data_IF_769143446971
#
_entry.id   IF_769143446971
#
_cell.length_a   1.000
_cell.length_b   1.000
_cell.length_c   1.000
_cell.angle_alpha   90.00
_cell.angle_beta   90.00
_cell.angle_gamma   90.00
#
_symmetry.space_group_name_H-M   'P 1'
#
loop_
_entity.id
_entity.type
_entity.pdbx_description
1 polymer ?
#
# COMPACT_ATOMS: atom_id res chain seq x y z
N UNK A 1 -1.34 -6.27 -29.36
CA UNK A 1 -0.63 -7.09 -28.18
C UNK A 1 -1.74 -7.90 -27.83
N UNK A 2 -1.55 -9.48 -27.61
CA UNK A 2 -2.34 -10.57 -27.68
C UNK A 2 -2.47 -10.24 -26.22
N UNK A 3 -4.05 -10.34 -26.10
CA UNK A 3 -4.84 -9.80 -24.53
C UNK A 3 -4.96 -11.68 -24.03
N UNK A 4 -4.35 -11.84 -22.53
CA UNK A 4 -4.76 -13.32 -21.91
C UNK A 4 -6.04 -13.14 -21.49
N UNK A 5 -6.93 -14.11 -22.32
CA UNK A 5 -8.42 -14.33 -21.28
C UNK A 5 -8.33 -14.67 -19.80
N UNK A 6 -9.55 -14.23 -19.17
CA UNK A 6 -9.81 -14.63 -18.11
C UNK A 6 -10.51 -15.69 -17.62
N UNK A 7 -9.80 -16.62 -17.12
CA UNK A 7 -10.33 -17.65 -16.82
C UNK A 7 -11.15 -17.90 -15.30
N UNK A 8 -12.25 -17.54 -14.74
CA UNK A 8 -13.19 -17.19 -13.77
C UNK A 8 -12.99 -18.14 -13.01
N UNK A 9 -13.09 -19.94 -13.34
CA UNK A 9 -13.08 -20.77 -12.81
C UNK A 9 -11.22 -21.10 -12.01
N UNK A 10 -10.69 -20.39 -12.63
CA UNK A 10 -8.82 -20.50 -12.05
C UNK A 10 -9.36 -20.19 -10.71
N UNK A 11 -8.01 -20.51 -9.87
CA UNK A 11 -8.37 -21.45 -8.33
C UNK A 11 -6.97 -20.49 -8.06
N UNK A 12 -5.59 -20.22 -8.59
CA UNK A 12 -4.82 -19.43 -8.54
C UNK A 12 -3.79 -19.40 -10.08
N UNK A 13 -3.17 -18.72 -9.70
CA UNK A 13 -2.13 -18.39 -10.69
C UNK A 13 -0.71 -17.52 -9.93
N UNK A 14 -0.11 -18.57 -9.80
CA UNK A 14 1.47 -17.93 -8.61
C UNK A 14 2.19 -18.50 -9.45
N UNK A 15 3.83 -18.30 -8.94
CA UNK A 15 5.16 -18.09 -9.04
C UNK A 15 5.45 -20.13 -9.18
N UNK A 16 4.79 -20.59 -7.83
CA UNK A 16 5.13 -22.21 -7.73
C UNK A 16 4.76 -22.80 -6.22
N UNK A 17 3.85 -23.43 -6.20
CA UNK A 17 2.71 -23.87 -5.38
C UNK A 17 3.73 -24.76 -4.36
N UNK A 18 4.75 -25.54 -4.25
CA UNK A 18 5.89 -25.94 -3.90
C UNK A 18 6.88 -25.24 -2.66
N UNK A 19 6.83 -23.75 -2.43
CA UNK A 19 6.86 -22.75 -1.53
C UNK A 19 6.02 -22.42 -0.58
N UNK A 20 4.44 -23.42 -0.61
CA UNK A 20 3.64 -23.23 -0.06
C UNK A 20 4.09 -23.85 1.86
N UNK A 21 5.06 -24.46 1.83
CA UNK A 21 5.05 -25.13 3.02
C UNK A 21 5.82 -24.18 3.87
N UNK A 22 6.60 -23.58 3.23
CA UNK A 22 7.63 -22.60 3.50
C UNK A 22 6.91 -21.21 4.33
N UNK A 23 5.63 -21.05 2.95
CA UNK A 23 5.10 -19.77 3.21
C UNK A 23 4.29 -20.17 4.88
N UNK A 24 3.68 -21.34 5.23
CA UNK A 24 3.49 -21.87 6.32
C UNK A 24 3.70 -21.35 7.61
N UNK A 25 5.32 -21.82 7.24
CA UNK A 25 6.18 -21.83 8.50
C UNK A 25 5.99 -19.89 8.69
N UNK A 26 6.28 -19.07 7.85
CA UNK A 26 6.39 -17.65 8.34
C UNK A 26 5.12 -17.36 8.55
N UNK A 27 4.06 -17.67 8.76
CA UNK A 27 2.64 -17.22 8.51
C UNK A 27 2.49 -17.62 10.17
N UNK A 28 3.16 -19.18 10.46
CA UNK A 28 3.16 -19.30 12.08
C UNK A 28 4.05 -18.29 13.14
N UNK A 29 5.37 -17.85 12.82
CA UNK A 29 5.84 -16.71 13.14
C UNK A 29 5.19 -15.68 13.10
N UNK A 30 4.24 -14.91 11.97
CA UNK A 30 4.07 -14.13 11.91
C UNK A 30 2.53 -14.04 12.98
N UNK A 31 1.98 -14.95 13.23
CA UNK A 31 0.55 -14.60 14.23
C UNK A 31 1.23 -14.85 15.25
N UNK A 32 2.19 -14.64 15.71
CA UNK A 32 2.31 -14.31 17.40
C UNK A 32 2.72 -12.70 17.37
N UNK A 33 2.89 -12.20 16.35
CA UNK A 33 3.07 -10.76 15.89
C UNK A 33 2.38 -10.28 15.66
N UNK A 34 1.08 -10.51 15.61
CA UNK A 34 0.26 -10.14 14.80
C UNK A 34 -1.18 -10.21 16.21
N UNK A 35 -1.38 -9.57 16.94
CA UNK A 35 -2.59 -9.89 18.09
C UNK A 35 -3.75 -9.40 17.88
N UNK A 36 -3.98 -8.13 16.81
CA UNK A 36 -5.09 -7.74 16.69
C UNK A 36 -5.96 -8.64 15.89
N UNK A 37 -5.48 -9.07 14.53
CA UNK A 37 -6.12 -10.32 13.93
C UNK A 37 -6.18 -11.46 14.61
N UNK A 38 -5.83 -11.88 15.52
CA UNK A 38 -6.11 -13.10 16.61
C UNK A 38 -7.68 -12.62 17.12
N UNK A 39 -7.23 -11.46 17.70
CA UNK A 39 -8.46 -11.03 18.72
C UNK A 39 -9.96 -10.76 17.81
N UNK A 40 -9.32 -10.05 16.72
CA UNK A 40 -10.66 -10.52 15.77
C UNK A 40 -11.03 -11.44 15.19
N UNK A 41 -10.41 -12.82 14.81
CA UNK A 41 -10.81 -14.30 15.09
C UNK A 41 -11.79 -14.76 15.90
N UNK A 42 -11.28 -14.45 17.34
CA UNK A 42 -11.82 -14.74 18.34
C UNK A 42 -13.19 -14.27 18.70
N UNK A 43 -13.16 -12.78 18.40
CA UNK A 43 -14.12 -11.68 18.79
C UNK A 43 -15.49 -11.96 17.97
N UNK A 44 -15.30 -12.29 16.67
CA UNK A 44 -16.19 -11.89 15.32
C UNK A 44 -16.09 -13.45 14.63
N UNK A 45 -15.39 -14.00 14.52
CA UNK A 45 -15.25 -15.54 13.86
C UNK A 45 -16.40 -16.35 14.07
N UNK A 46 -16.77 -16.76 15.22
CA UNK A 46 -18.33 -17.20 15.44
C UNK A 46 -19.64 -16.66 14.66
N UNK A 47 -19.86 -15.19 14.90
CA UNK A 47 -20.83 -14.93 13.64
C UNK A 47 -20.66 -14.63 12.51
N UNK A 48 -19.58 -14.76 11.90
CA UNK A 48 -18.95 -14.65 10.23
C UNK A 48 -19.83 -13.32 9.68
N UNK A 49 -19.53 -12.31 10.29
CA UNK A 49 -19.96 -11.38 9.44
C UNK A 49 -20.17 -11.00 8.40
N UNK A 50 -19.40 -11.35 7.24
CA UNK A 50 -19.03 -11.86 6.19
C UNK A 50 -19.45 -12.96 5.60
N UNK A 51 -20.76 -13.99 5.96
CA UNK A 51 -20.69 -14.89 5.01
C UNK A 51 -22.14 -14.63 4.16
N UNK A 52 -21.06 -15.46 3.09
CA UNK A 52 -21.86 -15.06 1.87
C UNK A 52 -21.47 -13.83 1.21
N UNK A 53 -20.42 -13.10 1.35
CA UNK A 53 -19.98 -11.95 0.95
C UNK A 53 -18.60 -11.81 -0.19
N UNK A 54 -18.52 -11.76 -0.84
CA UNK A 54 -17.56 -12.01 -2.05
C UNK A 54 -16.61 -10.91 -1.87
N UNK A 55 -15.00 -11.11 -1.64
CA UNK A 55 -14.16 -10.06 -0.74
C UNK A 55 -13.26 -10.20 -2.12
N UNK A 56 -12.98 -9.07 -3.17
CA UNK A 56 -11.90 -8.83 -4.01
C UNK A 56 -10.37 -8.08 -3.23
N UNK A 57 -9.25 -8.36 -2.88
CA UNK A 57 -7.71 -8.02 -2.12
C UNK A 57 -6.97 -7.60 -3.07
N UNK A 58 -6.72 -6.42 -3.46
CA UNK A 58 -6.10 -5.62 -4.14
C UNK A 58 -4.73 -5.28 -3.33
N UNK A 59 -3.77 -5.75 -2.81
CA UNK A 59 -2.65 -4.96 -1.99
C UNK A 59 -2.06 -6.58 -1.88
N UNK A 60 -0.58 -5.87 -1.70
CA UNK A 60 0.42 -6.58 -1.46
C UNK A 60 0.35 -8.01 -0.70
N UNK A 61 0.83 -8.93 -2.15
CA UNK A 61 0.63 -10.06 -1.27
C UNK A 61 1.91 -10.73 -0.43
N UNK A 62 1.80 -10.53 0.87
CA UNK A 62 3.23 -11.13 2.14
C UNK A 62 2.52 -12.04 2.59
N UNK A 63 3.32 -12.15 3.82
CA UNK A 63 2.99 -13.24 4.93
C UNK A 63 2.06 -12.65 5.92
N UNK A 64 2.23 -10.88 6.00
CA UNK A 64 1.03 -10.07 6.62
C UNK A 64 -0.04 -10.23 6.29
N UNK A 65 -0.29 -10.02 4.90
CA UNK A 65 -2.11 -10.28 3.87
C UNK A 65 -2.14 -11.68 4.03
N UNK A 66 -1.17 -12.76 3.69
CA UNK A 66 -1.71 -14.51 4.06
C UNK A 66 -2.51 -13.96 5.01
N UNK A 67 -2.21 -13.48 6.26
CA UNK A 67 -2.90 -13.41 7.78
C UNK A 67 -4.03 -12.83 8.02
N UNK A 68 -4.40 -11.70 6.81
CA UNK A 68 -5.67 -10.89 6.50
C UNK A 68 -6.54 -11.56 5.94
N UNK A 69 -6.48 -12.00 4.53
CA UNK A 69 -6.83 -13.28 4.04
C UNK A 69 -7.31 -14.53 4.95
N UNK A 70 -6.87 -15.20 5.56
CA UNK A 70 -7.04 -16.65 6.30
C UNK A 70 -8.24 -15.37 7.76
N UNK A 71 -7.91 -14.34 7.91
CA UNK A 71 -8.70 -13.71 8.91
C UNK A 71 -10.62 -13.33 8.28
N UNK A 72 -10.41 -12.70 7.15
CA UNK A 72 -11.48 -12.49 6.29
C UNK A 72 -12.04 -13.60 5.69
N UNK A 73 -11.51 -14.79 5.89
CA UNK A 73 -12.10 -16.37 5.20
C UNK A 73 -12.31 -16.44 6.64
N UNK A 74 -12.19 -16.88 8.06
CA UNK A 74 -12.82 -17.29 9.50
C UNK A 74 -14.21 -16.45 9.98
N UNK A 75 -14.23 -15.13 9.24
CA UNK A 75 -15.30 -13.97 9.14
C UNK A 75 -16.41 -14.35 8.46
N UNK A 76 -16.25 -15.54 7.27
CA UNK A 76 -17.21 -15.98 6.32
C UNK A 76 -17.17 -15.49 4.82
N UNK A 77 -15.66 -14.34 4.26
CA UNK A 77 -15.82 -14.33 3.04
C UNK A 77 -15.38 -15.64 2.33
N UNK A 78 -16.01 -15.07 1.05
CA UNK A 78 -15.41 -15.99 0.04
C UNK A 78 -14.28 -15.14 -0.79
N UNK A 79 -12.81 -15.47 -1.26
CA UNK A 79 -12.13 -14.03 -1.14
C UNK A 79 -11.40 -14.70 -2.88
N UNK A 80 -11.55 -13.48 -3.29
CA UNK A 80 -10.04 -13.50 -4.59
C UNK A 80 -9.48 -12.02 -4.74
N UNK A 81 -7.92 -12.35 -4.94
CA UNK A 81 -6.78 -11.21 -3.99
C UNK A 81 -5.92 -11.40 -5.43
N UNK A 82 -4.94 -10.11 -5.82
CA UNK A 82 -4.17 -10.20 -7.05
C UNK A 82 -3.21 -8.95 -5.34
N UNK A 83 -2.10 -8.81 -6.21
CA UNK A 83 -1.20 -8.18 -5.68
C UNK A 83 -1.69 -6.12 -6.20
N UNK A 84 -1.14 -5.28 -5.15
CA UNK A 84 -1.13 -3.75 -5.75
C UNK A 84 0.74 -3.40 -6.18
N UNK A 85 0.95 -4.35 -6.58
CA UNK A 85 2.64 -3.77 -6.97
C UNK A 85 3.37 -5.14 -7.67
N UNK A 86 3.76 -4.73 -8.63
CA UNK A 86 4.61 -6.02 -9.21
C UNK A 86 5.94 -6.68 -8.88
N UNK A 87 6.62 -6.07 -7.49
CA UNK A 87 7.62 -6.63 -6.92
C UNK A 87 7.64 -7.05 -5.62
N UNK A 88 6.18 -6.74 -5.11
CA UNK A 88 5.83 -6.79 -3.52
C UNK A 88 5.54 -7.98 -3.19
N UNK A 89 5.21 -8.67 -4.08
CA UNK A 89 4.45 -10.40 -3.83
C UNK A 89 5.75 -11.25 -3.02
N UNK A 90 5.58 -11.49 -2.20
CA UNK A 90 6.12 -12.58 -1.20
C UNK A 90 5.78 -14.47 -2.07
N UNK A 91 6.60 -14.89 -2.92
CA UNK A 91 5.57 -16.01 -3.85
C UNK A 91 5.17 -17.93 -2.66
N UNK A 92 6.06 -17.52 -1.92
CA UNK A 92 5.88 -18.66 -0.38
C UNK A 92 4.34 -17.94 0.14
N UNK A 93 4.22 -16.60 -0.13
CA UNK A 93 2.34 -16.19 1.37
C UNK A 93 1.66 -16.76 -0.41
N UNK A 94 2.03 -15.92 -1.30
CA UNK A 94 1.04 -16.99 -2.43
C UNK A 94 0.94 -18.30 -2.10
N UNK A 95 1.55 -18.97 -2.22
CA UNK A 95 1.81 -20.28 -2.28
C UNK A 95 0.81 -20.75 -1.09
N UNK A 96 1.07 -20.54 -0.33
CA UNK A 96 0.61 -21.22 0.99
C UNK A 96 -1.05 -20.64 1.27
N UNK A 97 -1.75 -19.38 0.52
CA UNK A 97 -2.79 -19.28 0.81
C UNK A 97 -3.71 -19.92 -0.46
N UNK A 98 -3.12 -20.27 -1.53
CA UNK A 98 -3.39 -21.08 -2.98
C UNK A 98 -3.25 -22.32 -2.27
N UNK A 99 -2.60 -23.09 -1.90
CA UNK A 99 -2.64 -24.43 -1.44
C UNK A 99 -3.35 -24.68 -0.20
N UNK A 100 -3.68 -23.83 1.16
CA UNK A 100 -4.82 -24.31 1.16
C UNK A 100 -6.24 -23.76 1.08
N UNK A 101 -6.42 -23.48 -0.17
CA UNK A 101 -7.62 -22.41 -0.55
C UNK A 101 -8.25 -21.91 0.23
N UNK A 102 -7.52 -20.72 0.84
CA UNK A 102 -8.40 -19.59 1.79
C UNK A 102 -9.22 -18.57 0.85
N UNK A 103 -8.05 -18.11 -0.49
CA UNK A 103 -8.42 -17.56 -1.45
C UNK A 103 -7.95 -17.92 -2.72
N UNK A 104 -8.65 -17.56 -4.14
CA UNK A 104 -8.07 -17.57 -4.88
C UNK A 104 -7.29 -16.36 -5.26
N UNK A 105 -6.05 -16.73 -5.76
CA UNK A 105 -4.71 -16.18 -5.51
C UNK A 105 -4.06 -15.93 -6.87
N UNK A 106 -3.99 -14.50 -7.39
CA UNK A 106 -3.35 -13.88 -9.24
C UNK A 106 -2.24 -12.91 -8.28
N UNK A 107 -1.03 -13.46 -8.11
CA UNK A 107 0.32 -12.70 -7.84
C UNK A 107 1.14 -13.64 -7.55
N UNK A 108 2.55 -13.25 -8.56
CA UNK A 108 4.05 -13.14 -7.79
C UNK A 108 5.04 -12.00 -8.44
N UNK A 109 6.19 -12.56 -7.72
CA UNK A 109 7.21 -11.68 -7.78
C UNK A 109 7.54 -11.40 -9.27
N UNK A 110 7.52 -9.90 -9.50
CA UNK A 110 7.86 -9.76 -11.23
C UNK A 110 7.00 -9.94 -12.42
N UNK A 111 5.98 -9.73 -11.96
CA UNK A 111 4.95 -9.26 -13.04
C UNK A 111 5.29 -8.50 -14.06
N UNK A 112 4.81 -8.42 -15.63
CA UNK A 112 4.89 -7.36 -16.05
C UNK A 112 3.11 -6.57 -16.18
N UNK A 113 3.72 -5.31 -16.72
CA UNK A 113 2.41 -4.70 -16.08
C UNK A 113 1.23 -5.49 -17.01
N UNK A 114 0.96 -6.04 -17.58
CA UNK A 114 0.67 -6.87 -18.62
C UNK A 114 -0.35 -7.93 -17.91
N UNK A 115 0.39 -8.50 -16.85
CA UNK A 115 0.21 -9.48 -15.86
C UNK A 115 -0.60 -9.10 -14.71
N UNK A 116 -0.19 -7.74 -14.39
CA UNK A 116 -0.35 -7.17 -13.39
C UNK A 116 -2.33 -6.78 -13.70
N UNK A 117 -2.47 -6.19 -14.47
CA UNK A 117 -3.47 -5.47 -14.95
C UNK A 117 -4.44 -6.97 -15.35
N UNK A 118 -3.88 -8.11 -15.83
CA UNK A 118 -4.68 -9.43 -15.81
C UNK A 118 -4.96 -9.86 -14.41
N UNK A 119 -4.14 -10.10 -13.47
CA UNK A 119 -4.27 -10.77 -12.16
C UNK A 119 -5.30 -9.84 -11.71
N UNK A 120 -5.63 -8.23 -11.24
CA UNK A 120 -6.44 -7.54 -11.18
C UNK A 120 -7.57 -7.56 -11.77
N UNK A 121 -7.87 -7.90 -12.89
CA UNK A 121 -9.16 -7.98 -13.61
C UNK A 121 -9.67 -9.73 -12.99
N UNK A 122 -9.18 -10.35 -13.12
CA UNK A 122 -8.69 -11.71 -12.77
C UNK A 122 -9.62 -11.69 -11.39
N UNK A 123 -9.25 -11.75 -10.47
CA UNK A 123 -9.72 -11.09 -9.13
C UNK A 123 -11.33 -10.37 -9.16
N UNK A 124 -11.16 -9.52 -9.61
CA UNK A 124 -12.74 -8.77 -10.00
C UNK A 124 -13.28 -9.96 -10.22
N UNK A 125 -13.35 -10.72 -11.10
CA UNK A 125 -14.32 -11.94 -11.49
C UNK A 125 -14.87 -13.37 -11.23
N UNK A 126 -15.42 -13.90 -10.63
CA UNK A 126 -16.01 -14.38 -10.00
C UNK A 126 -16.51 -15.72 -11.42
N UNK A 127 -16.11 -16.84 -10.74
CA UNK A 127 -16.70 -18.38 -11.57
C UNK A 127 -18.21 -18.48 -12.46
N UNK A 128 -19.28 -17.40 -11.68
CA UNK A 128 -20.30 -17.10 -12.17
C UNK A 128 -20.48 -15.66 -12.87
N UNK A 129 -19.68 -15.67 -13.26
CA UNK A 129 -19.57 -14.30 -13.98
C UNK A 129 -20.05 -12.74 -13.42
N UNK A 130 -20.06 -12.84 -12.07
CA UNK A 130 -20.22 -11.50 -10.99
C UNK A 130 -18.70 -11.22 -10.39
N UNK A 131 -19.25 -10.03 -9.95
CA UNK A 131 -17.76 -9.21 -8.96
C UNK A 131 -18.22 -9.24 -7.80
N UNK A 132 -17.36 -8.53 -7.07
CA UNK A 132 -17.52 -8.96 -5.64
C UNK A 132 -18.49 -7.72 -4.71
N UNK A 133 -18.35 -8.23 -3.47
CA UNK A 133 -19.71 -7.29 -3.05
C UNK A 133 -18.47 -6.29 -2.24
N UNK A 134 -17.32 -6.60 -1.89
CA UNK A 134 -16.59 -5.57 -0.99
C UNK A 134 -15.31 -5.33 -1.94
N UNK A 135 -14.30 -4.61 -1.25
CA UNK A 135 -13.00 -4.51 -2.09
C UNK A 135 -12.34 -3.95 -1.10
N UNK A 136 -11.25 -4.38 -0.54
CA UNK A 136 -10.00 -4.48 0.30
C UNK A 136 -9.14 -3.78 -1.07
N UNK A 137 -8.44 -2.15 -1.07
CA UNK A 137 -7.61 -2.11 -2.00
C UNK A 137 -6.52 -1.08 -1.57
N UNK A 138 -5.22 -1.01 -1.94
CA UNK A 138 -3.87 -0.10 -1.96
C UNK A 138 -3.84 0.48 -3.08
N UNK A 139 -3.86 1.51 -2.99
CA UNK A 139 -3.96 2.44 -4.08
C UNK A 139 -4.47 2.87 -4.79
N UNK A 140 -5.74 1.87 -4.54
CA UNK A 140 -7.26 2.65 -5.77
C UNK A 140 -7.08 2.23 -6.89
N UNK A 141 -6.39 0.70 -7.31
CA UNK A 141 -6.06 0.35 -8.64
C UNK A 141 -7.25 -0.58 -9.03
N UNK A 142 -7.98 -1.40 -8.01
CA UNK A 142 -9.37 -2.29 -7.98
C UNK A 142 -9.84 -1.35 -8.57
N UNK A 143 -10.10 -0.17 -7.73
CA UNK A 143 -11.24 0.84 -7.99
C UNK A 143 -11.50 1.38 -8.89
N UNK A 144 -10.20 1.91 -9.27
CA UNK A 144 -9.67 2.74 -10.49
C UNK A 144 -10.55 1.73 -11.51
N UNK A 145 -9.98 0.30 -11.82
CA UNK A 145 -10.08 -0.39 -12.75
C UNK A 145 -12.11 -0.55 -13.14
N UNK A 146 -12.77 -0.47 -11.83
CA UNK A 146 -13.88 -0.45 -12.02
C UNK A 146 -14.82 0.56 -12.67
N UNK A 147 -14.32 1.84 -11.91
CA UNK A 147 -15.11 2.94 -12.41
C UNK A 147 -14.63 3.50 -13.92
N UNK A 148 -13.31 3.06 -14.61
CA UNK A 148 -12.98 2.75 -15.74
C UNK A 148 -13.79 2.64 -16.69
N UNK A 149 -14.17 0.65 -16.07
CA UNK A 149 -15.13 0.01 -17.02
C UNK A 149 -16.78 1.02 -17.11
N UNK A 150 -17.10 1.54 -15.88
CA UNK A 150 -18.47 2.10 -15.80
C UNK A 150 -18.04 3.26 -17.14
N UNK A 151 -16.99 3.83 -17.16
CA UNK A 151 -16.90 5.31 -17.60
C UNK A 151 -17.44 4.84 -19.56
N UNK A 152 -16.50 3.81 -19.49
CA UNK A 152 -15.87 3.46 -21.03
C UNK A 152 -17.09 2.62 -21.48
N UNK A 153 -17.93 1.75 -20.87
CA UNK A 153 -19.36 1.23 -21.10
C UNK A 153 -20.37 2.58 -21.47
N UNK A 154 -20.41 3.55 -20.64
CA UNK A 154 -21.07 4.70 -20.91
C UNK A 154 -21.00 5.53 -21.68
N UNK A 155 -19.51 5.76 -21.89
CA UNK A 155 -19.25 6.09 -23.70
C UNK A 155 -17.52 5.49 -24.22
N UNK A 156 -17.84 4.45 -24.96
CA UNK A 156 -17.49 3.79 -25.80
C UNK A 156 -16.05 4.75 -26.59
N UNK A 157 -16.18 6.23 -27.02
CA UNK A 157 -15.07 6.59 -27.62
C UNK A 157 -13.96 6.72 -26.93
N UNK A 158 -14.26 6.94 -25.26
CA UNK A 158 -12.93 7.00 -24.53
C UNK A 158 -11.32 6.00 -25.19
N UNK A 159 -12.25 4.73 -25.24
CA UNK A 159 -11.24 3.60 -25.79
C UNK A 159 -10.30 4.32 -27.28
N UNK A 160 -10.83 5.34 -28.31
CA UNK A 160 -10.11 5.79 -29.33
C UNK A 160 -9.17 6.51 -28.55
N UNK A 161 -9.46 7.13 -27.29
CA UNK A 161 -7.92 8.37 -26.83
C UNK A 161 -7.11 8.35 -26.77
N UNK A 162 -5.83 8.52 -26.86
CA UNK A 162 -4.26 8.18 -27.10
C UNK A 162 -4.08 8.37 -25.45
N UNK A 163 -3.76 7.26 -24.87
CA UNK A 163 -3.43 7.26 -23.42
C UNK A 163 -2.22 8.04 -23.21
N UNK A 164 -1.67 8.57 -22.15
CA UNK A 164 -0.57 9.38 -21.50
C UNK A 164 0.53 8.42 -20.91
N UNK A 165 -0.26 7.53 -20.56
CA UNK A 165 1.04 6.23 -19.89
C UNK A 165 0.37 5.26 -20.42
N UNK A 166 1.76 4.23 -19.66
CA UNK A 166 1.61 2.45 -20.57
C UNK A 166 0.92 1.66 -19.83
N UNK A 167 0.45 1.81 -18.63
CA UNK A 167 -0.50 2.05 -17.27
C UNK A 167 -2.26 1.62 -17.75
N UNK A 168 -2.37 2.96 -18.19
CA UNK A 168 -3.94 3.33 -18.38
C UNK A 168 -3.85 2.78 -20.50
N UNK A 169 -3.17 2.88 -20.94
CA UNK A 169 -3.47 1.89 -22.15
C UNK A 169 -3.49 0.22 -21.98
N UNK A 170 -2.90 0.20 -21.03
CA UNK A 170 -3.05 -1.57 -20.77
C UNK A 170 -4.61 -1.50 -20.30
N UNK A 171 -4.94 -1.03 -19.42
CA UNK A 171 -6.49 -0.82 -18.62
C UNK A 171 -7.29 -0.78 -19.78
N UNK A 172 -7.04 0.27 -20.74
CA UNK A 172 -8.14 0.69 -21.62
C UNK A 172 -8.53 -0.88 -22.36
N UNK A 173 -7.09 -1.14 -23.33
CA UNK A 173 -6.78 -2.37 -24.39
C UNK A 173 -8.15 -3.58 -23.48
N UNK A 174 -7.68 -3.79 -22.09
CA UNK A 174 -8.24 -5.16 -21.18
C UNK A 174 -9.87 -4.76 -21.62
N UNK A 175 -10.06 -3.28 -21.00
CA UNK A 175 -11.65 -3.12 -20.54
C UNK A 175 -12.46 -2.77 -21.88
N UNK A 176 -11.64 -2.51 -23.43
CA UNK A 176 -11.86 -2.81 -24.62
C UNK A 176 -12.54 -4.17 -24.99
N UNK A 177 -11.98 -5.36 -24.55
CA UNK A 177 -12.13 -6.92 -24.64
C UNK A 177 -13.04 -7.17 -24.09
N UNK A 178 -12.81 -7.02 -22.28
CA UNK A 178 -14.23 -6.92 -21.45
C UNK A 178 -15.73 -6.56 -22.21
N UNK A 179 -15.42 -5.64 -22.75
CA UNK A 179 -17.13 -4.50 -22.80
C UNK A 179 -17.24 -5.64 -24.10
N UNK A 180 -17.04 -6.35 -24.83
CA UNK A 180 -17.16 -7.02 -26.50
C UNK A 180 -17.74 -7.59 -26.10
N UNK A 181 -17.38 -8.81 -24.70
CA UNK A 181 -18.27 -9.82 -24.46
C UNK A 181 -19.11 -9.64 -23.30
N UNK A 182 -19.33 -8.66 -22.75
CA UNK A 182 -20.26 -8.57 -21.92
C UNK A 182 -20.12 -6.76 -21.79
N UNK A 183 -21.35 -6.48 -22.45
CA UNK A 183 -21.35 -4.45 -22.78
C UNK A 183 -21.45 -4.13 -21.13
N UNK A 184 -22.31 -4.60 -20.41
CA UNK A 184 -22.68 -4.53 -18.80
C UNK A 184 -22.14 -4.56 -17.88
N UNK A 185 -21.01 -5.52 -17.66
CA UNK A 185 -20.31 -6.27 -16.77
C UNK A 185 -19.59 -5.25 -15.80
N UNK A 186 -19.16 -4.14 -16.40
CA UNK A 186 -18.59 -3.04 -15.11
C UNK A 186 -20.31 -2.40 -14.24
N UNK A 187 -20.55 -2.19 -15.13
CA UNK A 187 -22.03 -1.18 -14.74
C UNK A 187 -22.67 -2.70 -13.68
N UNK A 188 -22.83 -3.72 -13.83
CA UNK A 188 -23.00 -4.53 -13.11
C UNK A 188 -22.55 -5.04 -11.86
N UNK A 189 -21.20 -4.85 -12.18
CA UNK A 189 -20.05 -5.32 -10.86
C UNK A 189 -20.17 -4.47 -9.51
N UNK A 190 -20.14 -2.46 -10.45
CA UNK A 190 -20.23 -1.52 -9.92
C UNK A 190 -21.16 -1.22 -8.61
N UNK A 191 -22.34 -2.32 -9.17
CA UNK A 191 -23.98 -2.01 -8.61
C UNK A 191 -23.44 -2.82 -7.63
N UNK A 192 -23.02 -3.55 -7.43
CA UNK A 192 -22.98 -4.90 -6.36
C UNK A 192 -22.35 -4.73 -4.77
N UNK A 193 -21.17 -3.68 -5.69
CA UNK A 193 -20.23 -3.30 -4.39
C UNK A 193 -20.76 -2.29 -3.35
N UNK A 194 -20.94 -3.17 -2.13
CA UNK A 194 -21.31 -2.27 -0.88
C UNK A 194 -20.21 -1.23 -0.40
N UNK A 195 -18.88 -1.39 -0.89
CA UNK A 195 -17.86 -0.49 -0.59
C UNK A 195 -16.73 -1.24 -0.65
N UNK A 196 -15.59 -0.04 -0.44
CA UNK A 196 -14.33 -0.11 -0.59
C UNK A 196 -13.41 0.08 0.50
N UNK A 197 -12.79 -0.28 1.48
CA UNK A 197 -11.54 0.57 1.97
C UNK A 197 -9.95 0.44 1.62
N UNK A 198 -9.84 1.44 1.86
CA UNK A 198 -8.51 1.71 1.32
C UNK A 198 -6.86 2.13 1.78
N UNK A 199 -5.78 1.16 1.98
CA UNK A 199 -5.02 1.14 2.94
C UNK A 199 -4.50 2.20 2.69
N UNK A 200 -3.89 2.86 1.77
CA UNK A 200 -2.60 4.46 1.51
C UNK A 200 -3.11 5.42 1.05
N UNK A 201 -2.21 6.43 1.38
CA UNK A 201 -2.37 7.67 1.06
C UNK A 201 -3.13 8.01 -0.67
N UNK A 202 -1.84 7.46 -1.34
CA UNK A 202 -2.79 7.75 -3.12
C UNK A 202 -3.76 7.15 -3.51
N UNK A 203 -4.50 6.18 -2.60
CA UNK A 203 -5.81 5.85 -3.41
C UNK A 203 -7.09 6.74 -2.83
N UNK A 204 -6.31 7.16 -1.15
CA UNK A 204 -7.75 8.11 -0.64
C UNK A 204 -7.64 9.15 -1.27
N UNK A 205 -6.40 9.53 -1.82
CA UNK A 205 -6.31 10.97 -2.55
C UNK A 205 -7.55 10.54 -3.64
N UNK A 206 -7.27 9.55 -4.18
CA UNK A 206 -8.04 8.97 -5.61
C UNK A 206 -9.70 9.16 -4.94
N UNK A 207 -9.54 8.43 -4.00
CA UNK A 207 -11.50 8.60 -4.11
C UNK A 207 -11.82 10.01 -3.36
N UNK A 208 -11.50 10.89 -2.66
CA UNK A 208 -11.38 12.35 -2.58
C UNK A 208 -12.09 12.94 -3.98
N UNK A 209 -10.88 12.57 -4.81
CA UNK A 209 -10.89 13.32 -6.69
C UNK A 209 -12.10 12.72 -6.75
N UNK A 210 -12.67 11.58 -6.92
CA UNK A 210 -13.67 10.70 -7.45
C UNK A 210 -14.90 11.38 -7.16
N UNK A 211 -14.95 11.61 -5.19
CA UNK A 211 -16.07 12.32 -4.68
C UNK A 211 -16.68 13.66 -5.14
N UNK A 212 -15.49 14.28 -4.71
CA UNK A 212 -15.37 15.55 -5.53
C UNK A 212 -16.08 16.09 -7.04
N UNK A 213 -15.51 14.99 -7.74
CA UNK A 213 -16.07 15.33 -9.31
C UNK A 213 -17.48 14.62 -9.65
N UNK A 214 -17.94 13.89 -8.32
CA UNK A 214 -19.37 13.24 -8.31
C UNK A 214 -19.15 11.81 -9.07
N UNK A 215 -18.01 11.24 -9.42
CA UNK A 215 -17.47 10.02 -10.00
C UNK A 215 -17.51 8.69 -9.05
N UNK A 216 -17.74 9.29 -7.80
CA UNK A 216 -17.75 7.40 -6.58
C UNK A 216 -18.73 7.05 -7.20
N UNK A 217 -18.58 6.07 -7.23
CA UNK A 217 -19.70 4.99 -7.41
C UNK A 217 -20.33 4.21 -6.20
N UNK A 218 -19.58 4.48 -5.49
CA UNK A 218 -19.80 3.13 -3.97
C UNK A 218 -19.38 4.34 -2.92
N UNK A 219 -19.84 3.13 -1.42
CA UNK A 219 -19.04 4.21 -0.33
C UNK A 219 -17.42 3.30 0.06
N UNK A 220 -16.46 4.42 0.34
CA UNK A 220 -15.35 3.98 1.15
C UNK A 220 -15.05 4.23 2.17
N UNK A 221 -14.26 3.64 2.69
CA UNK A 221 -13.79 3.69 4.01
C UNK A 221 -11.92 3.79 3.69
N UNK A 222 -11.93 4.86 4.40
CA UNK A 222 -10.10 5.74 4.50
C UNK A 222 -9.80 5.34 5.69
N UNK A 223 -8.97 4.06 5.47
CA UNK A 223 -8.49 2.89 6.54
C UNK A 223 -6.77 4.09 7.16
N UNK A 224 -6.40 4.39 5.93
CA UNK A 224 -5.08 5.12 5.94
C UNK A 224 -4.90 6.50 7.15
N UNK A 225 -6.04 7.14 7.07
CA UNK A 225 -6.06 8.02 7.99
C UNK A 225 -6.77 7.51 9.40
N UNK A 226 -7.37 6.00 9.70
CA UNK A 226 -7.15 5.57 11.37
C UNK A 226 -5.95 6.55 12.14
N UNK A 227 -6.41 6.52 13.27
CA UNK A 227 -4.69 7.00 13.86
C UNK A 227 -3.55 5.54 14.44
N UNK A 228 -4.23 4.53 14.01
CA UNK A 228 -4.02 3.37 14.42
C UNK A 228 -3.41 2.48 13.41
N UNK A 229 -3.41 2.82 12.40
CA UNK A 229 -2.81 2.98 10.76
C UNK A 229 -1.88 4.20 10.71
N UNK A 230 -2.24 5.63 10.33
CA UNK A 230 -1.54 6.19 9.62
C UNK A 230 -0.26 6.52 10.59
N UNK A 231 -0.21 6.74 12.10
CA UNK A 231 0.41 6.92 13.42
C UNK A 231 1.66 5.75 13.38
N UNK A 232 1.49 4.79 13.36
CA UNK A 232 1.82 3.38 12.98
C UNK A 232 2.51 2.61 12.03
N UNK A 233 1.94 1.90 11.01
CA UNK A 233 2.18 1.71 9.28
C UNK A 233 3.04 2.79 9.07
N UNK A 234 2.71 4.00 8.56
CA UNK A 234 3.25 4.96 7.83
C UNK A 234 4.75 5.39 8.80
N UNK A 235 4.24 5.80 10.46
CA UNK A 235 5.69 6.05 10.85
C UNK A 235 6.52 5.20 11.33
N UNK A 236 6.29 3.98 12.17
CA UNK A 236 6.85 3.15 12.57
C UNK A 236 7.63 1.98 11.29
N UNK A 237 6.54 1.61 10.52
CA UNK A 237 6.79 0.85 9.55
C UNK A 237 7.31 1.03 8.50
N UNK A 238 7.66 2.44 8.27
CA UNK A 238 8.66 2.93 7.32
C UNK A 238 10.16 2.91 7.96
N UNK A 239 10.17 3.11 9.38
CA UNK A 239 11.16 3.23 10.50
C UNK A 239 12.12 1.93 10.35
N UNK A 240 11.48 0.82 10.31
CA UNK A 240 11.70 -0.51 10.31
C UNK A 240 12.17 -0.78 8.79
N UNK A 241 11.75 -0.80 8.24
CA UNK A 241 11.50 -1.36 7.03
C UNK A 241 12.52 -0.71 5.80
N UNK A 242 12.88 0.49 5.77
CA UNK A 242 13.55 1.60 4.91
C UNK A 242 15.00 1.16 4.96
N UNK A 243 15.53 0.69 6.30
CA UNK A 243 16.60 0.23 6.61
C UNK A 243 16.72 -0.72 6.41
N UNK A 244 16.11 -2.05 6.34
CA UNK A 244 16.53 -3.18 5.90
C UNK A 244 16.44 -3.25 4.21
N UNK A 245 15.62 -2.34 3.35
CA UNK A 245 15.10 -2.40 2.23
C UNK A 245 16.84 -1.78 1.44
N UNK A 246 17.44 -0.80 1.97
CA UNK A 246 18.71 -0.19 1.94
C UNK A 246 20.49 -1.44 2.08
N UNK A 247 19.76 -1.87 3.34
CA UNK A 247 20.91 -2.85 3.65
C UNK A 247 20.64 -3.97 3.32
N UNK A 248 19.39 -4.43 2.58
CA UNK A 248 19.83 -5.64 1.79
C UNK A 248 19.70 -5.62 0.00
N UNK A 249 19.78 -4.85 -0.18
CA UNK A 249 19.93 -3.93 -1.76
C UNK A 249 21.61 -3.36 -1.69
N UNK A 250 22.25 -3.15 -0.56
CA UNK A 250 23.48 -2.29 -0.76
C UNK A 250 24.99 -2.67 0.19
N UNK A 251 24.11 -3.56 1.49
CA UNK A 251 25.17 -3.43 2.18
C UNK A 251 25.79 -2.27 2.88
N UNK A 252 24.97 -1.68 2.30
CA UNK A 252 26.17 0.02 2.82
C UNK A 252 26.21 -0.09 4.63
N UNK A 253 27.25 0.92 4.79
CA UNK A 253 27.29 1.16 6.10
C UNK A 253 26.82 2.64 6.47
N UNK A 254 25.02 2.87 6.72
CA UNK A 254 24.50 4.37 7.10
C UNK A 254 25.93 5.12 7.89
N UNK A 255 25.88 4.60 9.14
CA UNK A 255 26.53 5.84 9.81
C UNK A 255 27.41 6.61 9.14
N UNK A 256 27.26 7.92 9.54
CA UNK A 256 28.61 9.01 9.10
C UNK A 256 28.53 9.53 7.45
N UNK A 257 27.39 8.72 6.81
CA UNK A 257 26.80 9.41 5.82
C UNK A 257 25.74 10.48 5.64
N UNK A 258 25.75 11.54 4.80
CA UNK A 258 24.72 12.46 4.82
C UNK A 258 23.58 11.52 3.80
N UNK A 259 22.66 11.64 4.69
CA UNK A 259 21.07 10.81 3.77
C UNK A 259 20.47 12.11 3.47
N UNK A 260 19.57 12.47 2.61
CA UNK A 260 18.28 13.28 2.45
C UNK A 260 17.20 12.37 2.47
N UNK A 261 16.26 12.57 3.21
CA UNK A 261 14.80 12.40 3.02
C UNK A 261 13.95 13.82 2.37
N UNK A 262 13.18 13.24 1.14
CA UNK A 262 12.46 14.35 0.69
C UNK A 262 10.75 14.33 1.00
N UNK A 263 10.53 15.26 2.01
CA UNK A 263 9.18 14.85 2.76
C UNK A 263 9.36 14.38 4.27
N UNK A 264 8.60 15.49 5.06
CA UNK A 264 8.63 15.30 6.84
C UNK A 264 7.08 14.81 7.05
N UNK A 265 6.36 14.10 6.42
CA UNK A 265 4.71 13.31 6.53
C UNK A 265 5.57 12.75 7.27
N UNK A 266 4.39 11.53 8.00
CA UNK A 266 4.49 10.31 9.04
C UNK A 266 5.56 9.70 8.51
N UNK A 267 5.13 8.85 7.04
CA UNK A 267 6.71 7.82 6.32
C UNK A 267 7.98 8.88 6.30
N UNK A 268 8.05 9.82 6.08
CA UNK A 268 9.29 10.70 6.19
C UNK A 268 10.05 10.68 7.80
N UNK A 269 8.81 11.43 8.73
CA UNK A 269 9.30 11.07 9.87
C UNK A 269 9.95 9.78 10.38
N UNK A 270 9.43 8.67 9.97
CA UNK A 270 9.89 7.09 10.30
C UNK A 270 11.23 6.67 9.78
N UNK A 271 11.19 7.65 8.57
CA UNK A 271 12.50 7.65 7.63
C UNK A 271 13.99 8.42 8.22
N UNK A 272 13.27 9.67 8.53
CA UNK A 272 14.31 10.58 9.16
C UNK A 272 15.12 10.05 10.62
N UNK A 273 13.84 9.52 11.36
CA UNK A 273 14.37 8.47 12.65
C UNK A 273 15.05 7.42 12.28
N UNK A 274 14.49 6.43 11.37
CA UNK A 274 15.50 5.41 10.89
C UNK A 274 17.08 6.11 10.88
N UNK A 275 17.09 6.52 9.80
CA UNK A 275 18.42 7.37 9.48
C UNK A 275 19.03 7.50 10.54
N UNK A 276 18.43 8.39 11.14
CA UNK A 276 19.67 9.00 12.29
C UNK A 276 19.92 7.84 13.46
N UNK A 277 18.80 7.11 13.80
CA UNK A 277 19.44 6.23 14.80
C UNK A 277 20.66 5.27 14.23
N UNK A 278 20.33 5.11 12.97
CA UNK A 278 21.75 3.95 12.09
C UNK A 278 23.14 5.28 12.18
N UNK A 279 22.92 6.35 12.51
CA UNK A 279 24.43 7.23 12.68
C UNK A 279 24.53 8.19 11.50
N UNK A 280 23.49 8.11 10.98
CA UNK A 280 23.25 9.35 9.73
C UNK A 280 23.36 10.97 9.80
N UNK A 281 24.08 11.51 8.68
CA UNK A 281 23.61 12.99 9.06
C UNK A 281 22.38 13.25 8.16
N UNK A 282 21.24 13.32 8.53
CA UNK A 282 19.91 13.49 8.20
C UNK A 282 19.70 15.25 7.88
N UNK A 283 19.04 15.37 6.49
CA UNK A 283 18.72 16.67 5.55
C UNK A 283 17.48 16.48 5.30
N UNK A 284 16.40 17.14 5.57
CA UNK A 284 15.07 17.22 5.62
C UNK A 284 14.85 17.83 3.86
N UNK A 285 14.27 17.75 2.90
CA UNK A 285 13.27 18.40 2.21
C UNK A 285 11.41 18.93 2.06
N UNK A 286 10.94 19.90 2.05
CA UNK A 286 9.57 20.35 2.57
C UNK A 286 9.48 20.79 2.11
N UNK A 287 8.38 21.12 1.43
CA UNK A 287 7.03 22.17 1.14
C UNK A 287 5.93 23.12 2.23
N UNK A 288 5.49 21.94 3.22
CA UNK A 288 4.83 22.47 4.30
C UNK A 288 5.77 23.07 5.34
N UNK A 289 5.36 24.30 5.40
CA UNK A 289 6.17 25.03 6.44
C UNK A 289 5.49 24.33 8.07
N UNK A 290 4.72 23.78 8.02
CA UNK A 290 4.24 23.25 9.36
C UNK A 290 4.86 21.61 9.65
N UNK A 291 5.14 21.05 8.74
CA UNK A 291 6.10 20.18 9.05
C UNK A 291 7.76 20.09 9.18
N UNK A 292 7.98 21.39 7.98
CA UNK A 292 9.13 21.75 8.12
C UNK A 292 10.24 22.63 9.03
N UNK A 293 8.80 22.77 10.09
CA UNK A 293 8.91 23.51 11.43
C UNK A 293 9.52 22.52 12.47
N UNK A 294 8.08 21.05 12.29
CA UNK A 294 8.76 20.29 13.49
C UNK A 294 10.01 19.37 12.99
N UNK A 295 10.26 18.95 11.65
CA UNK A 295 11.57 18.90 11.71
C UNK A 295 12.93 19.60 11.93
N UNK A 296 12.82 20.81 11.58
CA UNK A 296 13.21 22.19 12.42
C UNK A 296 13.38 21.72 14.22
N UNK A 297 12.26 21.70 14.61
CA UNK A 297 12.13 21.30 16.28
C UNK A 297 12.92 19.76 16.95
N UNK A 298 13.20 19.12 15.67
CA UNK A 298 13.46 17.56 16.20
C UNK A 298 15.21 17.63 15.82
N UNK A 299 15.55 19.14 15.49
CA UNK A 299 16.64 18.89 15.26
C UNK A 299 17.40 18.44 14.17
N UNK A 300 16.84 18.50 12.85
CA UNK A 300 17.14 18.05 11.57
C UNK A 300 17.08 19.22 10.53
N UNK A 301 18.75 19.70 9.91
CA UNK A 301 18.52 20.46 9.08
C UNK A 301 17.43 20.52 7.77
N UNK A 302 16.92 21.44 7.63
CA UNK A 302 15.80 21.71 6.49
C UNK A 302 15.97 22.44 5.64
N UNK A 303 16.58 21.55 4.25
CA UNK A 303 17.32 22.65 3.39
C UNK A 303 16.68 22.19 1.79
N UNK A 304 16.71 22.93 0.66
CA UNK A 304 16.12 22.49 -0.38
C UNK A 304 17.10 21.19 -0.90
N UNK A 305 16.28 20.70 -1.79
CA UNK A 305 16.99 19.32 -2.47
C UNK A 305 18.81 20.26 -3.42
N UNK A 306 18.62 21.58 -4.20
CA UNK A 306 19.61 21.70 -4.69
C UNK A 306 20.50 22.45 -4.19
N UNK A 307 19.92 22.90 -2.55
CA UNK A 307 21.30 22.69 -1.55
C UNK A 307 22.53 21.47 -1.33
N UNK A 308 21.46 20.76 -1.28
CA UNK A 308 22.53 19.15 -0.77
C UNK A 308 22.59 17.96 -1.57
N UNK A 309 21.89 18.16 -3.03
CA UNK A 309 22.07 16.82 -4.41
C UNK A 309 23.43 16.82 -4.21
N UNK A 310 24.29 17.96 -4.18
CA UNK A 310 25.84 17.45 -4.48
C UNK A 310 26.64 16.95 -3.23
N UNK A 311 25.90 17.14 -2.45
CA UNK A 311 26.92 16.47 -1.20
C UNK A 311 26.55 15.14 -0.48
N UNK A 312 25.25 15.09 -0.62
CA UNK A 312 24.32 13.75 0.19
C UNK A 312 24.83 12.24 -0.66
N UNK A 313 24.84 11.40 0.21
CA UNK A 313 25.28 9.59 -0.48
C UNK A 313 23.79 8.83 -0.78
N UNK A 314 22.95 8.97 -0.20
CA UNK A 314 21.92 8.57 0.07
C UNK A 314 20.32 9.66 -0.09
N UNK A 315 19.98 8.99 -0.88
CA UNK A 315 18.20 10.39 -1.66
C UNK A 315 17.03 9.20 -1.42
N UNK A 316 16.26 9.20 -0.63
CA UNK A 316 15.00 8.80 -0.05
C UNK A 316 13.84 9.63 -0.35
N UNK A 317 12.89 9.24 -1.07
CA UNK A 317 11.45 10.25 -1.32
C UNK A 317 10.68 9.53 -1.02
N UNK A 318 9.34 10.23 -0.46
CA UNK A 318 8.44 10.23 1.02
C UNK A 318 7.74 10.60 0.63
N UNK A 319 7.44 11.53 -0.18
CA UNK A 319 6.32 12.83 -0.96
C UNK A 319 4.78 12.24 -1.19
N UNK A 320 4.77 11.63 -1.83
CA UNK A 320 3.76 10.79 -2.66
C UNK A 320 3.45 12.09 -3.69
N UNK A 321 4.26 12.74 -4.08
CA UNK A 321 4.36 13.15 -5.37
C UNK A 321 5.12 13.03 -7.10
N UNK A 322 5.11 13.77 -7.70
CA UNK A 322 5.52 13.46 -9.03
C UNK A 322 7.30 14.22 -9.14
N UNK A 323 7.90 13.77 -9.37
CA UNK A 323 9.25 14.59 -10.28
C UNK A 323 9.80 15.18 -9.02
N UNK A 324 10.08 14.53 -8.32
CA UNK A 324 11.13 14.97 -6.76
C UNK A 324 12.31 14.77 -6.99
N UNK A 325 12.89 13.76 -7.59
CA UNK A 325 14.31 13.30 -8.40
C UNK A 325 14.04 13.37 -9.79
N UNK A 326 14.20 14.70 -10.23
CA UNK A 326 14.86 14.58 -12.58
C UNK A 326 15.68 14.40 -12.35
N UNK A 327 16.02 13.92 -13.95
CA UNK A 327 17.06 13.93 -14.45
C UNK A 327 18.09 15.03 -14.05
N UNK A 328 17.91 16.25 -14.14
CA UNK A 328 18.89 17.39 -13.58
C UNK A 328 19.34 16.76 -12.84
N UNK A 329 18.83 16.95 -11.42
CA UNK A 329 18.89 16.67 -9.86
C UNK A 329 19.83 15.69 -10.31
N UNK A 330 20.09 14.14 -10.85
CA UNK A 330 20.62 13.02 -11.07
C UNK A 330 22.00 13.64 -11.30
N UNK A 331 22.01 13.70 -12.53
CA UNK A 331 23.58 14.90 -13.01
C UNK A 331 24.27 15.50 -12.03
N UNK A 332 23.48 15.88 -10.83
CA UNK A 332 24.35 16.52 -9.68
C UNK A 332 25.07 16.15 -8.94
N UNK A 333 24.35 14.66 -8.38
CA UNK A 333 24.78 13.83 -8.09
C UNK A 333 25.79 13.37 -7.36
N UNK A 334 26.84 12.87 -6.20
CA UNK A 334 27.80 12.49 -5.68
C UNK A 334 28.01 10.86 -7.05
N UNK A 335 28.87 10.45 -6.95
CA UNK A 335 29.30 9.48 -7.67
C UNK A 335 28.99 7.99 -6.79
N UNK A 336 28.10 7.30 -7.37
CA UNK A 336 27.82 6.21 -6.40
C UNK A 336 26.75 6.36 -5.10
N UNK A 337 25.57 7.66 -6.07
CA UNK A 337 24.92 8.25 -4.73
C UNK A 337 23.67 6.76 -4.90
N UNK A 338 23.36 6.84 -3.91
CA UNK A 338 22.00 5.70 -3.84
C UNK A 338 20.92 6.80 -3.80
N UNK A 339 19.66 6.25 -4.54
CA UNK A 339 18.54 6.77 -4.86
C UNK A 339 17.43 5.56 -5.11
N UNK A 340 16.87 5.97 -3.65
CA UNK A 340 15.15 5.01 -3.55
C UNK A 340 14.17 6.08 -3.18
N UNK A 341 12.88 5.35 -3.00
CA UNK A 341 11.41 5.65 -3.26
C UNK A 341 10.72 4.79 -2.13
N UNK A 342 10.52 5.19 -1.00
CA UNK A 342 9.10 4.43 -0.18
C UNK A 342 8.15 4.97 0.19
N UNK A 343 7.80 5.92 -0.98
CA UNK A 343 6.10 6.32 -1.29
C UNK A 343 5.30 5.30 -2.19
N UNK A 344 4.18 5.34 -2.41
CA UNK A 344 3.26 3.93 -2.71
C UNK A 344 3.62 4.20 -4.50
N UNK A 345 3.78 4.93 -5.11
CA UNK A 345 3.95 4.87 -6.59
C UNK A 345 5.66 5.69 -7.16
N UNK A 346 6.00 5.09 -7.94
CA UNK A 346 7.52 5.33 -8.47
C UNK A 346 7.45 6.86 -9.43
N UNK A 347 6.57 7.56 -9.27
CA UNK A 347 6.44 9.27 -10.15
C UNK A 347 7.59 9.75 -9.45
N UNK A 348 7.47 9.81 -8.01
CA UNK A 348 8.87 10.54 -7.49
C UNK A 348 10.46 10.84 -7.68
N UNK A 349 10.47 9.61 -8.33
CA UNK A 349 11.46 9.57 -9.61
C UNK A 349 11.41 9.40 -11.24
N UNK A 350 12.25 10.01 -11.58
CA UNK A 350 12.08 10.67 -12.99
C UNK A 350 12.61 9.42 -13.42
N UNK A 351 12.50 7.94 -13.51
CA UNK A 351 12.92 7.01 -14.52
C UNK A 351 12.68 6.67 -15.47
N UNK A 352 11.93 7.73 -16.22
CA UNK A 352 12.13 8.20 -17.62
C UNK A 352 12.79 8.80 -18.25
N UNK A 353 13.62 9.29 -17.35
CA UNK A 353 14.82 10.05 -17.86
C UNK A 353 15.83 9.57 -17.98
N UNK A 354 16.50 8.25 -17.07
CA UNK A 354 17.40 7.41 -17.17
C UNK A 354 16.96 6.27 -18.60
N UNK A 355 15.84 5.94 -18.57
CA UNK A 355 15.33 5.27 -19.44
C UNK A 355 15.35 5.42 -21.11
N UNK A 356 14.99 6.55 -21.35
CA UNK A 356 15.01 7.35 -22.62
C UNK A 356 16.06 8.04 -23.02
N UNK A 357 17.05 8.21 -22.45
CA UNK A 357 18.37 9.00 -22.31
C UNK A 357 19.13 7.82 -22.97
N UNK A 358 19.81 8.46 -24.72
CA UNK A 358 20.93 7.21 -24.98
C UNK A 358 22.05 7.27 -24.37
N UNK A 359 22.27 8.43 -23.41
CA UNK A 359 23.55 8.58 -22.97
C UNK A 359 23.68 8.10 -21.45
N UNK A 360 22.62 7.29 -20.78
CA UNK A 360 22.37 6.65 -20.15
C UNK A 360 22.48 5.02 -20.03
N UNK A 361 23.39 4.73 -19.37
CA UNK A 361 23.59 3.35 -19.59
C UNK A 361 23.33 2.25 -18.24
N UNK A 362 22.14 1.50 -18.36
CA UNK A 362 21.98 0.69 -16.97
C UNK A 362 22.59 -0.35 -16.85
N UNK A 363 23.37 -0.83 -15.68
CA UNK A 363 23.81 -2.20 -15.29
C UNK A 363 23.07 -2.93 -14.28
N UNK A 364 22.31 -3.97 -14.63
CA UNK A 364 21.73 -4.69 -13.27
C UNK A 364 22.97 -4.97 -12.36
N UNK A 365 23.14 -4.78 -10.74
CA UNK A 365 24.07 -5.22 -10.14
C UNK A 365 23.27 -6.70 -9.21
N UNK A 366 22.33 -6.65 -9.26
CA UNK A 366 21.46 -7.97 -8.51
C UNK A 366 19.93 -7.62 -8.63
N UNK A 367 18.90 -8.22 -8.68
CA UNK A 367 17.59 -8.35 -8.61
C UNK A 367 17.40 -6.88 -7.63
N UNK A 368 16.27 -6.02 -8.48
CA UNK A 368 16.17 -4.65 -7.72
C UNK A 368 17.43 -3.54 -7.57
N UNK A 369 18.59 -3.68 -7.96
CA UNK A 369 19.52 -2.77 -8.07
C UNK A 369 20.05 -2.47 -9.22
N UNK A 370 19.52 -1.33 -9.49
CA UNK A 370 20.67 -0.62 -10.58
C UNK A 370 21.37 0.19 -10.63
N UNK A 371 22.78 0.00 -11.72
CA UNK A 371 23.73 1.00 -11.40
C UNK A 371 23.38 1.30 -13.01
N UNK A 372 23.53 3.23 -12.70
CA UNK A 372 22.72 3.98 -13.98
C UNK A 372 24.20 4.99 -13.99
N UNK A 373 25.01 4.59 -15.40
CA UNK A 373 25.72 5.95 -15.78
C UNK A 373 25.34 6.51 -16.55
N UNK A 374 25.59 7.81 -15.91
CA UNK A 374 24.74 9.10 -16.43
C UNK A 374 25.72 10.17 -17.36
N UNK A 375 25.02 10.92 -18.16
CA UNK A 375 25.31 11.75 -19.39
C UNK A 375 27.31 12.05 -18.53
N UNK A 376 27.16 12.80 -17.10
CA UNK A 376 28.57 13.06 -16.77
C UNK A 376 30.02 12.02 -16.61
N UNK A 377 29.19 10.58 -16.70
CA UNK A 377 30.10 9.80 -16.67
C UNK A 377 30.59 9.60 -15.28
N UNK A 378 29.85 9.69 -14.49
CA UNK A 378 29.22 9.33 -13.17
C UNK A 378 27.86 8.70 -12.93
N UNK A 379 27.99 7.61 -11.98
CA UNK A 379 26.84 6.78 -12.02
C UNK A 379 25.88 7.06 -10.60
N UNK A 380 25.14 6.63 -10.59
CA UNK A 380 24.34 6.00 -9.18
C UNK A 380 23.51 5.20 -9.00
N UNK A 381 23.18 4.47 -8.04
CA UNK A 381 22.32 3.53 -7.57
C UNK A 381 20.95 3.48 -7.53
N UNK A 382 20.08 3.06 -8.28
CA UNK A 382 18.76 3.29 -8.00
C UNK A 382 18.53 1.77 -7.80
N UNK A 383 17.50 1.81 -6.48
CA UNK A 383 16.68 0.92 -6.01
C UNK A 383 15.46 0.46 -6.48
N UNK A 384 15.12 -0.76 -6.64
CA UNK A 384 13.43 -1.03 -7.11
C UNK A 384 13.22 -0.02 -7.98
N UNK A 385 13.92 -0.08 -9.09
CA UNK A 385 13.63 1.02 -10.63
C UNK A 385 12.61 2.02 -10.33
N UNK A 386 12.91 2.43 -8.61
CA UNK A 386 12.26 4.03 -7.98
C UNK A 386 10.71 3.38 -7.50
N UNK A 387 10.69 1.96 -7.27
CA UNK A 387 9.30 1.92 -6.41
C UNK A 387 9.62 1.81 -4.69
N UNK A 388 9.20 1.13 -4.37
CA UNK A 388 8.19 0.38 -2.42
C UNK A 388 10.11 -0.19 -2.51
N UNK A 389 11.11 0.81 -2.26
CA UNK A 389 12.09 0.05 -1.48
C UNK A 389 12.05 -0.82 -0.70
N UNK A 390 11.28 -0.45 0.51
CA UNK A 390 11.14 -1.49 1.29
C UNK A 390 10.51 -3.21 0.86
N UNK A 391 9.45 -3.20 -0.08
CA UNK A 391 8.54 -4.47 -0.48
C UNK A 391 9.55 -4.40 -2.10
N UNK A 392 10.23 -3.80 -2.65
CA UNK A 392 11.60 -4.16 -3.83
C UNK A 392 12.67 -4.78 -3.31
N UNK A 393 13.10 -4.31 -2.40
CA UNK A 393 14.91 -4.93 -2.12
C UNK A 393 14.67 -5.67 -0.99
N UNK A 394 13.40 -5.90 0.17
CA UNK A 394 12.93 -6.34 1.62
C UNK A 394 11.71 -7.16 1.54
N UNK A 395 11.52 -7.19 2.89
CA UNK A 395 9.77 -8.43 2.99
C UNK A 395 8.55 -7.02 3.40
N UNK A 396 9.24 -5.80 3.34
CA UNK A 396 7.99 -4.90 3.80
C UNK A 396 7.53 -4.27 5.28
N UNK A 397 6.89 -3.90 5.79
CA UNK A 397 6.99 -3.49 7.41
C UNK A 397 5.91 -4.72 8.49
N UNK A 398 6.94 -4.77 9.20
CA UNK A 398 7.06 -5.61 10.22
C UNK A 398 5.31 -6.34 10.27
N UNK A 399 5.70 -7.42 11.09
CA UNK A 399 3.96 -7.97 11.11
C UNK A 399 3.20 -7.55 12.54
N UNK A 400 4.06 -7.14 13.45
CA UNK A 400 3.08 -6.10 14.68
C UNK A 400 2.64 -4.84 14.02
N UNK A 401 3.01 -3.80 13.13
CA UNK A 401 2.70 -3.04 12.67
C UNK A 401 1.33 -3.40 11.00
N UNK A 402 1.54 -4.59 10.69
CA UNK A 402 0.37 -4.62 9.78
C UNK A 402 -0.71 -5.38 10.59
N UNK A 403 -0.27 -5.49 11.74
CA UNK A 403 -1.48 -6.13 12.31
C UNK A 403 -2.27 -4.87 12.86
N UNK A 404 -1.88 -3.78 12.94
CA UNK A 404 -2.56 -2.54 13.49
C UNK A 404 -3.47 -2.06 11.77
N UNK A 405 -2.74 -2.03 10.79
CA UNK A 405 -3.15 -1.64 9.62
C UNK A 405 -4.35 -3.02 9.21
N UNK A 406 -4.09 -4.15 9.20
CA UNK A 406 -5.03 -5.28 8.90
C UNK A 406 -6.08 -5.09 9.76
N UNK A 407 -5.93 -5.34 10.89
CA UNK A 407 -7.49 -4.77 11.93
C UNK A 407 -8.58 -4.17 11.48
N UNK A 408 -7.87 -2.86 11.21
CA UNK A 408 -8.34 -1.10 10.75
C UNK A 408 -9.30 -1.84 9.30
N UNK A 409 -8.38 -2.79 8.54
CA UNK A 409 -9.38 -3.36 7.63
C UNK A 409 -9.80 -4.60 7.85
N UNK A 410 -9.87 -5.20 8.80
CA UNK A 410 -11.22 -5.85 9.01
C UNK A 410 -12.57 -5.55 9.50
N UNK A 411 -12.20 -4.36 10.65
CA UNK A 411 -12.97 -4.08 10.87
C UNK A 411 -14.07 -3.08 9.84
N UNK A 412 -13.66 -1.99 9.02
CA UNK A 412 -13.89 -1.86 7.86
C UNK A 412 -14.73 -2.39 6.83
N UNK A 413 -14.06 -3.62 6.35
CA UNK A 413 -15.28 -4.73 5.94
C UNK A 413 -16.15 -5.00 6.74
N UNK A 414 -16.01 -5.35 7.73
CA UNK A 414 -17.14 -5.77 8.76
C UNK A 414 -18.24 -4.24 9.06
N UNK A 415 -17.98 -3.30 9.03
CA UNK A 415 -18.87 -1.75 8.85
C UNK A 415 -19.54 -1.72 7.90
N UNK A 416 -18.87 -2.43 6.32
CA UNK A 416 -19.20 -1.85 5.03
C UNK A 416 -20.15 -3.27 4.95
N UNK A 417 -20.28 -3.86 5.89
CA UNK A 417 -20.84 -5.58 5.27
C UNK A 417 -22.31 -5.25 6.03
N UNK A 418 -22.48 -4.53 7.19
CA UNK A 418 -23.01 -4.93 8.22
C UNK A 418 -24.20 -3.07 8.54
N UNK A 419 -23.60 -2.45 7.87
CA UNK A 419 -24.24 -0.95 8.00
C UNK A 419 -24.60 -0.49 6.70
N UNK A 420 -25.60 0.19 6.40
CA UNK A 420 -25.87 1.07 5.12
C UNK A 420 -25.13 2.12 5.11
N UNK A 421 -23.91 2.52 4.24
CA UNK A 421 -23.65 3.77 3.87
C UNK A 421 -23.77 4.64 2.55
N UNK A 422 -24.09 5.73 2.39
CA UNK A 422 -24.27 6.38 1.00
C UNK A 422 -22.62 6.68 0.38
N UNK A 423 -22.91 7.20 -0.57
CA UNK A 423 -21.77 7.09 -1.39
C UNK A 423 -21.02 8.41 -0.92
N UNK A 424 -19.68 8.20 -0.54
CA UNK A 424 -18.56 9.05 0.40
C UNK A 424 -17.09 8.49 0.49
N UNK A 425 -16.55 9.20 1.23
CA UNK A 425 -15.80 8.86 1.82
C UNK A 425 -15.97 8.83 3.53
N UNK A 426 -15.14 7.98 4.12
CA UNK A 426 -15.25 8.19 5.72
C UNK A 426 -14.13 7.28 6.10
N UNK A 427 -13.65 8.10 7.79
CA UNK A 427 -13.28 7.34 8.01
C UNK A 427 -13.87 6.24 9.14
N UNK A 428 -12.69 5.61 9.42
CA UNK A 428 -13.08 4.78 10.69
C UNK A 428 -14.15 5.51 12.12
N UNK A 429 -15.04 5.28 12.34
CA UNK A 429 -15.46 5.74 13.78
C UNK A 429 -14.38 5.66 15.04
N UNK A 430 -14.30 6.93 15.77
CA UNK A 430 -13.09 6.63 16.93
C UNK A 430 -12.79 5.60 17.79
N UNK A 431 -13.93 5.14 17.89
CA UNK A 431 -14.17 4.04 19.07
C UNK A 431 -13.91 2.78 18.62
N UNK A 432 -13.89 2.62 17.17
CA UNK A 432 -13.41 1.35 16.53
C UNK A 432 -11.43 1.36 16.47
N UNK A 433 -11.01 2.57 16.01
CA UNK A 433 -9.66 2.92 16.15
C UNK A 433 -8.90 2.89 17.50
N UNK A 434 -10.07 2.84 18.61
CA UNK A 434 -9.24 2.69 19.99
C UNK A 434 -9.39 1.31 19.92
N UNK A 435 -9.91 0.49 20.20
CA UNK A 435 -10.77 -0.77 19.88
C UNK A 435 -9.07 -1.18 19.66
N UNK A 436 -8.83 -0.77 17.73
CA UNK A 436 -7.77 -1.66 17.11
C UNK A 436 -6.41 -1.42 18.24
N UNK A 437 -6.28 -0.10 18.90
CA UNK A 437 -5.25 -0.10 19.72
C UNK A 437 -5.27 -0.89 21.27
N UNK A 438 -6.01 -0.77 21.90
CA UNK A 438 -6.53 -1.96 22.91
C UNK A 438 -6.05 -3.33 23.03
N UNK A 439 -6.65 -4.05 21.63
CA UNK A 439 -6.42 -5.59 20.84
C UNK A 439 -4.82 -5.84 21.26
N UNK A 440 -4.25 -4.57 20.90
CA UNK A 440 -2.55 -4.73 20.57
C UNK A 440 -1.90 -4.66 21.82
N UNK A 441 -2.47 -3.37 23.06
CA UNK A 441 -1.65 -3.21 24.33
C UNK A 441 -1.39 -4.66 25.20
N UNK A 442 -2.64 -5.46 25.20
CA UNK A 442 -2.14 -6.76 26.01
C UNK A 442 -0.44 -7.58 25.73
N UNK A 443 -0.51 -7.49 24.26
CA UNK A 443 0.69 -8.32 23.71
C UNK A 443 2.10 -7.49 24.52
N UNK A 444 2.09 -6.08 24.44
CA UNK A 444 3.21 -5.27 24.43
C UNK A 444 3.25 -5.32 26.33
N UNK A 445 2.23 -5.78 27.40
CA UNK A 445 2.29 -5.97 28.52
C UNK A 445 1.76 -4.44 29.34
N UNK A 446 1.64 -3.62 27.95
CA UNK A 446 0.48 -2.14 28.45
C UNK A 446 -0.49 -2.18 29.45
N UNK A 447 -0.96 -1.69 30.20
CA UNK A 447 -2.18 -1.94 31.14
C UNK A 447 -2.66 -0.33 31.13
N UNK A 448 -4.21 0.07 30.41
CA UNK A 448 -4.65 1.28 30.52
C UNK A 448 -4.76 2.01 32.37
N UNK A 449 -4.68 3.47 32.57
CA UNK A 449 -5.32 3.92 33.63
C UNK A 449 -6.80 3.80 33.19
N UNK A 450 -8.15 3.63 34.43
CA UNK A 450 -8.82 3.40 33.90
C UNK A 450 -9.38 4.83 34.50
N UNK A 451 -10.70 5.81 34.28
CA UNK A 451 -11.05 6.94 34.81
C UNK A 451 -11.89 6.82 36.13
N UNK A 452 -11.75 7.88 36.88
CA UNK A 452 -13.14 7.62 37.91
C UNK A 452 -14.60 8.04 37.01
N UNK A 453 -15.72 7.85 37.67
CA UNK A 453 -16.42 8.77 37.43
C UNK A 453 -16.62 10.19 37.79
N UNK A 454 -15.81 10.71 38.16
CA UNK A 454 -15.97 12.17 38.64
C UNK A 454 -15.09 12.78 37.19
N UNK A 455 -13.73 11.29 37.19
CA UNK A 455 -12.76 12.02 36.38
C UNK A 455 -13.40 11.99 34.98
N UNK A 456 -14.48 11.02 34.81
CA UNK A 456 -14.74 10.89 33.32
C UNK A 456 -15.95 12.04 32.92
N UNK A 457 -16.92 12.20 34.32
CA UNK A 457 -18.03 13.70 34.47
C UNK A 457 -16.72 14.72 33.91
N UNK A 458 -15.80 15.08 34.77
CA UNK A 458 -14.94 16.27 34.53
C UNK A 458 -14.73 16.59 33.13
N UNK A 459 -14.32 15.29 32.79
CA UNK A 459 -13.84 15.56 31.01
C UNK A 459 -14.78 15.29 29.95
N UNK A 460 -16.12 15.00 30.28
CA UNK A 460 -17.39 14.85 29.37
C UNK A 460 -17.02 13.89 28.55
N UNK A 461 -16.52 12.49 28.94
CA UNK A 461 -15.82 11.31 28.08
C UNK A 461 -17.00 10.17 28.86
N UNK A 462 -17.10 9.26 28.13
CA UNK A 462 -17.61 7.70 28.77
C UNK A 462 -16.17 7.17 29.88
N UNK A 463 -16.36 6.66 30.22
CA UNK A 463 -15.11 5.49 31.03
C UNK A 463 -14.54 5.09 30.42
N UNK A 464 -15.36 3.91 29.19
CA UNK A 464 -14.24 3.34 28.32
C UNK A 464 -14.39 3.85 26.72
N UNK A 465 -14.36 5.49 26.97
CA UNK A 465 -14.09 5.88 25.39
C UNK A 465 -15.48 6.08 24.34
N UNK A 466 -15.06 6.45 23.41
CA UNK A 466 -13.76 7.30 23.10
C UNK A 466 -13.00 8.49 24.11
N UNK A 467 -12.07 8.33 24.05
CA UNK A 467 -11.39 9.74 24.74
C UNK A 467 -10.96 11.18 24.33
N UNK A 468 -11.40 10.53 23.15
CA UNK A 468 -10.93 11.82 22.24
C UNK A 468 -12.16 12.32 21.11
N UNK A 469 -12.27 13.38 20.50
CA UNK A 469 -13.44 13.11 19.07
C UNK A 469 -12.72 12.59 17.92
N UNK A 470 -13.82 12.64 17.39
CA UNK A 470 -13.49 12.08 16.21
C UNK A 470 -12.78 12.60 14.63
N UNK A 471 -12.70 14.03 15.16
CA UNK A 471 -11.07 15.09 14.01
C UNK A 471 -10.20 15.01 15.18
N UNK A 472 -9.73 14.26 16.21
CA UNK A 472 -8.89 14.63 16.85
C UNK A 472 -7.52 13.53 16.19
N UNK A 473 -6.51 14.10 15.82
CA UNK A 473 -5.34 13.24 15.20
C UNK A 473 -4.07 13.33 16.03
N UNK A 474 -3.17 12.57 16.50
CA UNK A 474 -2.69 12.55 17.61
C UNK A 474 -1.18 13.00 17.14
#
# INVERSE_FOLDING_TARGET
MKIEELKPSLKHKIADIHLADWGRKEMELAVNEMPGLVAVREKYGSGEPLKGLKVMGSLHMTIQTAMLIETLKILGADIRWASCNIFSTQDHAAAAIAKARSAAVFAWKGETLEEYWWCTEQALTWPDGSGPDLIVDDGGDATLFVHQGVKVEANPALLKKKQNNKEMQIIMERLAHSIKKNPKRWHDIASRIRGVSEETTTGVHRLYQMQKSGELLFPAINVNDSVTKSKFDNLYGCRESLADGIKRATDVMIAGKTVVVCGYGDVGKGCAQSMRGFGARVVITEIDPICALQAAMEGYEVKTLEDVVSEADIFITATGCCNVITGRRMERMKDEAIVCNIGHFDSEIEMSYLEKSESCKRENIKPQVDKWTLKSGRSIIVLAEGRLVNLGCATGHPSFVMSNSFTNQCLAQIELATKDYKIGVYTLPKVLDEEVARLHLGRLGARLTRLTDEQAKYLGVSIDGPFKPDYYRY
#
